data_IF_353321234585
#
_entry.id   IF_353321234585
#
_cell.length_a   1.000
_cell.length_b   1.000
_cell.length_c   1.000
_cell.angle_alpha   90.00
_cell.angle_beta   90.00
_cell.angle_gamma   90.00
#
_symmetry.space_group_name_H-M   'P 1'
#
loop_
_entity.id
_entity.type
_entity.pdbx_description
1 polymer ?
#
# COMPACT_ATOMS: atom_id res chain seq x y z
N UNK A 1 -32.71 -5.87 13.20
CA UNK A 1 -31.34 -5.28 12.36
C UNK A 1 -31.45 -4.54 11.33
N UNK A 2 -31.00 -3.06 11.59
CA UNK A 2 -30.78 -2.25 10.37
C UNK A 2 -29.26 -2.73 9.58
N UNK A 3 -30.09 -2.54 7.85
CA UNK A 3 -29.46 -3.24 7.14
C UNK A 3 -28.92 -1.65 6.35
N UNK A 4 -27.73 -1.47 6.29
CA UNK A 4 -26.62 -0.46 5.40
C UNK A 4 -25.79 -1.23 4.51
N UNK A 5 -25.02 -0.28 3.55
CA UNK A 5 -24.06 -0.79 2.51
C UNK A 5 -23.26 -0.11 3.24
N UNK A 6 -21.83 -0.92 3.46
CA UNK A 6 -20.39 -0.07 3.29
C UNK A 6 -20.07 0.19 2.13
N UNK A 7 -19.02 1.25 2.40
CA UNK A 7 -17.91 1.78 1.39
C UNK A 7 -16.78 0.72 1.29
N UNK A 8 -16.47 0.33 0.59
CA UNK A 8 -15.17 -0.74 0.98
C UNK A 8 -14.66 -1.54 -0.39
N UNK A 9 -13.63 -2.43 -0.61
CA UNK A 9 -13.20 -3.14 -2.22
C UNK A 9 -12.36 -4.14 -1.10
N UNK A 10 -12.45 -5.46 -2.08
CA UNK A 10 -11.43 -5.99 -2.16
C UNK A 10 -9.92 -5.98 -2.11
N UNK A 11 -8.93 -6.35 -1.36
CA UNK A 11 -7.61 -5.89 -1.81
C UNK A 11 -6.69 -6.53 -2.99
N UNK A 12 -6.01 -5.70 -3.49
CA UNK A 12 -4.95 -6.54 -4.55
C UNK A 12 -4.62 -7.72 -3.99
N UNK A 13 -4.78 -8.59 -5.23
CA UNK A 13 -4.04 -10.44 -4.99
C UNK A 13 -5.13 -10.82 -4.11
N UNK A 14 -6.12 -10.51 -3.33
CA UNK A 14 -7.13 -11.15 -2.46
C UNK A 14 -7.74 -12.22 -2.98
N UNK A 15 -7.87 -13.67 -2.49
CA UNK A 15 -9.16 -13.72 -2.57
C UNK A 15 -10.73 -13.65 -2.83
N UNK A 16 -10.83 -14.04 -4.09
CA UNK A 16 -12.58 -13.48 -3.79
C UNK A 16 -13.58 -14.63 -2.87
N UNK A 17 -15.00 -14.53 -3.14
CA UNK A 17 -15.57 -15.35 -2.37
C UNK A 17 -16.30 -16.54 -2.75
N UNK A 18 -15.68 -16.95 -4.22
CA UNK A 18 -15.86 -17.92 -5.43
C UNK A 18 -17.70 -17.51 -5.38
N UNK A 19 -17.90 -16.88 -5.23
CA UNK A 19 -19.55 -16.39 -5.79
C UNK A 19 -20.57 -16.40 -4.77
N UNK A 20 -20.13 -16.92 -3.83
CA UNK A 20 -21.03 -16.96 -2.63
C UNK A 20 -20.82 -16.22 -1.50
N UNK A 21 -21.90 -15.52 -0.85
CA UNK A 21 -22.08 -14.68 0.22
C UNK A 21 -21.50 -14.97 0.68
N UNK A 22 -20.19 -14.77 1.91
CA UNK A 22 -19.98 -14.35 3.01
C UNK A 22 -20.88 -13.58 4.57
N UNK A 23 -21.62 -14.32 4.91
CA UNK A 23 -22.18 -13.73 6.05
C UNK A 23 -21.46 -14.43 7.10
N UNK A 24 -20.83 -13.27 8.28
CA UNK A 24 -20.40 -13.75 9.38
C UNK A 24 -20.20 -12.62 10.88
N UNK A 25 -19.80 -12.98 11.58
CA UNK A 25 -20.04 -11.84 12.67
C UNK A 25 -18.55 -11.74 12.43
N UNK A 26 -18.37 -9.90 13.08
CA UNK A 26 -16.90 -9.59 13.02
C UNK A 26 -16.64 -9.55 14.53
N UNK A 27 -15.20 -9.94 14.67
CA UNK A 27 -14.53 -9.71 16.08
C UNK A 27 -13.14 -9.03 15.51
N UNK A 28 -12.69 -8.38 16.43
CA UNK A 28 -11.39 -7.66 16.57
C UNK A 28 -10.25 -7.57 17.50
N UNK A 29 -8.83 -7.23 17.09
CA UNK A 29 -8.17 -7.41 17.40
C UNK A 29 -7.95 -6.76 19.23
N UNK A 30 -8.14 -7.15 20.07
CA UNK A 30 -8.05 -6.83 21.23
C UNK A 30 -6.67 -5.88 22.00
N UNK A 31 -6.44 -5.25 22.97
CA UNK A 31 -5.17 -5.06 23.53
C UNK A 31 -4.93 -6.11 24.20
N UNK A 32 -3.52 -6.65 23.58
CA UNK A 32 -2.37 -7.37 23.69
C UNK A 32 -0.92 -7.42 24.80
N UNK A 33 -0.67 -7.75 25.65
CA UNK A 33 0.40 -7.64 26.36
C UNK A 33 1.26 -8.81 25.95
N UNK A 34 1.20 -9.99 25.78
CA UNK A 34 1.52 -11.49 25.78
C UNK A 34 1.58 -11.58 24.51
N UNK A 35 2.15 -12.86 23.53
CA UNK A 35 1.88 -13.56 23.20
C UNK A 35 1.00 -14.82 23.31
N UNK A 36 0.82 -14.98 24.61
CA UNK A 36 -0.36 -15.77 25.35
C UNK A 36 -2.01 -14.87 25.07
N UNK A 37 -1.68 -13.86 25.05
CA UNK A 37 -3.22 -12.53 24.72
C UNK A 37 -3.46 -12.87 23.29
N UNK A 38 -2.44 -12.99 22.61
CA UNK A 38 -2.55 -13.38 21.03
C UNK A 38 -3.12 -15.08 20.86
N UNK A 39 -2.38 -15.69 21.23
CA UNK A 39 -2.79 -17.12 21.34
C UNK A 39 -4.26 -17.36 21.27
N UNK A 40 -4.99 -16.84 22.93
CA UNK A 40 -6.43 -16.69 23.55
C UNK A 40 -6.95 -15.87 22.50
N UNK A 41 -6.79 -15.05 22.21
CA UNK A 41 -7.72 -14.47 20.73
C UNK A 41 -7.75 -15.24 19.33
N UNK A 42 -6.84 -15.96 18.87
CA UNK A 42 -7.16 -16.79 17.81
C UNK A 42 -7.88 -18.11 18.01
N UNK A 43 -8.39 -18.33 19.20
CA UNK A 43 -9.26 -19.15 19.64
C UNK A 43 -10.47 -18.62 19.31
N UNK A 44 -11.42 -17.25 19.02
CA UNK A 44 -12.30 -16.57 19.27
C UNK A 44 -12.54 -16.44 17.69
N UNK A 45 -11.63 -16.53 16.49
CA UNK A 45 -11.91 -16.07 15.40
C UNK A 45 -12.90 -16.64 14.64
N UNK A 46 -12.98 -18.50 14.56
CA UNK A 46 -13.42 -19.38 13.70
C UNK A 46 -14.49 -18.77 13.06
N UNK A 47 -15.39 -18.59 12.05
CA UNK A 47 -16.06 -18.37 11.25
C UNK A 47 -16.96 -16.75 11.72
N UNK A 48 -15.53 -15.92 12.07
CA UNK A 48 -15.71 -14.61 11.43
C UNK A 48 -14.91 -13.75 10.84
N UNK A 49 -15.47 -12.38 10.62
CA UNK A 49 -14.19 -11.51 10.05
C UNK A 49 -13.69 -10.24 11.47
N UNK A 50 -12.16 -10.55 11.02
CA UNK A 50 -11.36 -9.89 11.89
C UNK A 50 -10.91 -8.69 11.51
N UNK A 51 -11.08 -7.84 12.25
CA UNK A 51 -10.53 -6.45 11.73
C UNK A 51 -9.37 -5.93 12.43
N UNK A 52 -8.07 -6.17 11.41
CA UNK A 52 -6.95 -5.75 11.59
C UNK A 52 -6.50 -4.30 10.70
N UNK A 53 -6.82 -3.67 11.70
CA UNK A 53 -6.17 -1.80 11.44
C UNK A 53 -6.46 -0.88 12.66
N UNK A 54 -5.77 0.02 12.89
CA UNK A 54 -6.06 0.97 14.05
C UNK A 54 -7.55 1.70 13.58
N UNK A 55 -7.99 1.21 14.69
CA UNK A 55 -9.49 1.93 14.79
C UNK A 55 -9.65 3.22 15.25
N UNK A 56 -9.42 4.33 13.93
CA UNK A 56 -9.26 6.14 13.97
C UNK A 56 -10.20 6.41 14.93
N UNK A 57 -10.14 6.81 16.31
CA UNK A 57 -10.90 7.93 16.87
C UNK A 57 -12.12 8.53 16.26
N UNK A 58 -11.38 8.43 14.99
CA UNK A 58 -12.08 9.80 14.24
C UNK A 58 -11.72 10.02 12.91
N UNK A 59 -12.03 10.28 11.84
CA UNK A 59 -11.74 9.96 10.27
C UNK A 59 -11.52 11.39 9.41
N UNK A 60 -11.54 12.25 10.66
CA UNK A 60 -11.22 13.62 10.39
C UNK A 60 -9.71 14.06 10.69
N UNK A 61 -9.48 14.82 9.20
CA UNK A 61 -8.10 15.39 9.18
C UNK A 61 -7.92 16.28 10.53
N UNK A 62 -6.48 16.44 10.78
CA UNK A 62 -5.99 17.18 11.88
C UNK A 62 -5.88 18.66 11.66
N UNK A 63 -6.26 19.22 10.32
CA UNK A 63 -6.34 20.59 9.68
C UNK A 63 -7.57 20.75 9.94
N UNK A 64 -8.95 20.20 9.74
CA UNK A 64 -10.00 20.17 9.94
C UNK A 64 -10.53 20.53 12.01
N UNK A 65 -9.91 19.79 12.14
CA UNK A 65 -9.86 19.76 13.70
C UNK A 65 -9.27 21.23 14.37
N UNK A 66 -7.93 21.56 13.92
CA UNK A 66 -7.31 22.45 13.76
C UNK A 66 -8.56 23.74 13.68
N UNK A 67 -9.03 23.67 12.70
CA UNK A 67 -9.66 24.87 11.51
C UNK A 67 -11.26 24.92 12.73
N UNK A 68 -11.70 23.96 12.87
CA UNK A 68 -13.45 23.70 13.37
C UNK A 68 -13.34 23.33 14.15
N UNK A 69 -12.37 22.69 15.17
CA UNK A 69 -13.20 22.38 16.73
C UNK A 69 -12.36 23.58 17.82
N UNK A 70 -13.03 23.49 18.61
CA UNK A 70 -13.19 24.46 20.54
C UNK A 70 -11.22 23.66 20.44
N UNK A 71 -10.40 24.33 21.26
CA UNK A 71 -8.95 24.24 21.87
C UNK A 71 -8.96 23.00 22.53
N UNK A 72 -9.66 23.19 23.16
CA UNK A 72 -10.36 22.10 24.20
C UNK A 72 -10.24 20.70 23.58
N UNK A 73 -11.08 20.60 22.96
CA UNK A 73 -11.92 19.04 22.25
C UNK A 73 -10.47 18.99 21.28
N UNK A 74 -9.80 19.64 20.46
CA UNK A 74 -8.22 19.55 19.96
C UNK A 74 -7.42 18.77 20.35
N UNK A 75 -6.95 19.34 21.89
CA UNK A 75 -6.02 18.90 22.61
C UNK A 75 -6.53 17.46 22.77
N UNK A 76 -7.78 17.12 23.65
CA UNK A 76 -8.31 16.11 23.72
C UNK A 76 -8.19 14.80 23.03
N UNK A 77 -8.61 15.21 21.90
CA UNK A 77 -8.38 14.14 20.36
C UNK A 77 -7.28 13.54 19.99
N UNK A 78 -6.39 14.99 20.23
CA UNK A 78 -4.77 14.25 19.72
C UNK A 78 -3.92 13.39 20.71
N UNK A 79 -4.78 13.69 21.71
CA UNK A 79 -3.97 12.49 22.87
C UNK A 79 -4.90 11.76 22.99
N UNK A 80 -6.28 11.12 22.34
CA UNK A 80 -6.93 10.36 22.92
C UNK A 80 -6.11 9.38 21.69
N UNK A 81 -6.36 9.77 20.45
CA UNK A 81 -5.40 9.07 18.71
C UNK A 81 -4.05 9.12 19.10
N UNK A 82 -3.25 9.50 19.84
CA UNK A 82 -1.85 9.40 19.76
C UNK A 82 -1.98 8.21 21.26
N UNK A 83 -2.80 8.08 22.20
CA UNK A 83 -3.16 6.82 23.32
C UNK A 83 -3.50 5.73 22.72
N UNK A 84 -4.53 5.64 21.85
CA UNK A 84 -4.67 4.63 20.77
C UNK A 84 -4.15 3.97 19.94
N UNK A 85 -3.47 4.90 19.26
CA UNK A 85 -2.44 4.44 18.55
C UNK A 85 -1.20 3.95 19.14
N UNK A 86 -0.71 4.23 20.29
CA UNK A 86 0.48 3.66 20.89
C UNK A 86 -0.44 2.33 21.67
N UNK A 87 -1.45 1.82 21.98
CA UNK A 87 -2.47 0.77 22.44
C UNK A 87 -1.59 -0.15 20.95
N UNK A 88 -2.51 0.34 20.19
CA UNK A 88 -2.53 -0.28 18.61
C UNK A 88 -1.64 -0.70 18.28
N UNK A 89 -0.67 -0.19 18.10
CA UNK A 89 0.79 -0.34 17.91
C UNK A 89 1.51 -1.53 18.54
N UNK A 90 1.42 -1.49 19.80
CA UNK A 90 1.88 -2.14 20.80
C UNK A 90 1.05 -4.19 20.58
N UNK A 91 0.00 -4.12 20.63
CA UNK A 91 -1.14 -5.20 20.34
C UNK A 91 -0.15 -5.78 18.72
N UNK A 92 -0.04 -5.09 18.25
CA UNK A 92 0.18 -5.59 16.51
C UNK A 92 1.38 -6.17 16.27
N UNK A 93 2.78 -5.52 17.68
CA UNK A 93 3.85 -5.91 17.20
C UNK A 93 4.06 -7.40 18.42
N UNK A 94 2.94 -7.67 19.60
CA UNK A 94 3.40 -8.52 20.24
C UNK A 94 2.86 -9.65 19.32
N UNK A 95 1.70 -9.71 18.16
CA UNK A 95 1.11 -10.52 17.21
C UNK A 95 1.75 -10.76 16.83
N UNK A 96 2.88 -9.80 15.86
CA UNK A 96 4.23 -9.98 14.91
C UNK A 96 4.95 -10.46 15.25
N UNK A 97 5.57 -10.40 16.92
CA UNK A 97 6.77 -10.75 17.30
C UNK A 97 6.23 -12.71 17.36
N UNK A 98 4.89 -12.75 18.03
CA UNK A 98 4.27 -14.13 18.20
C UNK A 98 4.15 -14.93 16.86
N UNK A 99 4.20 -14.60 15.44
CA UNK A 99 4.11 -15.11 14.57
C UNK A 99 5.48 -15.13 13.51
N UNK A 100 6.29 -13.83 14.10
CA UNK A 100 7.68 -13.77 13.51
C UNK A 100 7.37 -12.82 12.08
N UNK A 101 6.03 -11.99 11.77
CA UNK A 101 6.19 -11.26 10.67
C UNK A 101 4.50 -10.74 10.41
N UNK A 102 4.66 -10.01 9.46
CA UNK A 102 3.17 -9.43 9.30
C UNK A 102 2.04 -10.87 8.62
N UNK A 103 3.01 -10.85 7.27
CA UNK A 103 2.35 -12.08 6.67
C UNK A 103 2.09 -13.37 7.80
N UNK A 104 3.08 -13.40 8.38
CA UNK A 104 2.73 -14.89 9.38
C UNK A 104 1.26 -14.61 10.26
N UNK A 105 1.48 -13.29 10.64
CA UNK A 105 0.34 -13.09 11.50
C UNK A 105 -1.23 -12.68 10.68
N UNK A 106 -1.25 -12.38 9.61
CA UNK A 106 -2.58 -13.11 8.82
C UNK A 106 -2.81 -14.23 8.25
N UNK A 107 -1.60 -15.12 8.44
CA UNK A 107 -1.73 -16.43 8.15
C UNK A 107 -2.67 -17.52 9.21
N UNK A 108 -1.96 -16.89 10.49
CA UNK A 108 -2.76 -17.40 11.48
C UNK A 108 -3.60 -17.03 11.91
N UNK A 109 -4.71 -15.79 11.28
CA UNK A 109 -5.66 -16.41 11.66
C UNK A 109 -6.83 -16.65 10.71
N UNK A 110 -6.28 -16.62 9.30
CA UNK A 110 -7.10 -17.68 8.59
C UNK A 110 -6.85 -19.05 8.64
N UNK A 111 -5.53 -19.45 9.44
CA UNK A 111 -5.36 -21.00 10.61
C UNK A 111 -6.26 -21.48 11.51
N UNK A 112 -7.05 -20.53 12.24
CA UNK A 112 -7.54 -20.18 13.42
C UNK A 112 -8.87 -19.95 12.89
N UNK A 113 -9.44 -20.19 11.58
CA UNK A 113 -10.59 -20.35 10.88
C UNK A 113 -11.31 -18.76 10.59
N UNK A 114 -10.45 -17.95 10.75
CA UNK A 114 -11.71 -16.41 10.53
C UNK A 114 -11.89 -16.63 8.54
N UNK A 115 -13.29 -16.01 8.71
CA UNK A 115 -13.50 -16.16 7.22
C UNK A 115 -13.05 -15.27 6.52
N UNK A 116 -12.05 -14.22 7.18
CA UNK A 116 -11.72 -13.03 6.41
C UNK A 116 -11.56 -12.27 6.99
N UNK A 117 -10.36 -10.85 6.65
CA UNK A 117 -9.83 -10.04 7.04
C UNK A 117 -10.38 -8.47 6.84
N UNK A 118 -10.55 -7.71 7.63
CA UNK A 118 -11.14 -6.57 7.54
C UNK A 118 -9.84 -5.13 7.56
N UNK A 119 -9.75 -4.81 6.93
CA UNK A 119 -8.60 -3.53 7.03
C UNK A 119 -9.37 -2.06 6.68
N UNK A 120 -8.23 -1.18 7.33
CA UNK A 120 -8.73 0.18 7.07
C UNK A 120 -7.42 1.19 7.11
N UNK A 121 -7.02 1.42 5.97
CA UNK A 121 -5.53 2.65 5.92
C UNK A 121 -5.79 4.01 5.42
N UNK A 122 -6.13 4.40 6.43
CA UNK A 122 -6.71 5.96 6.69
C UNK A 122 -4.94 6.89 6.37
N UNK A 123 -4.64 7.68 5.31
CA UNK A 123 -3.55 8.25 5.58
C UNK A 123 -3.73 9.84 6.13
N UNK A 124 -5.28 9.84 6.20
CA UNK A 124 -5.76 11.49 7.31
C UNK A 124 -5.93 12.86 6.81
N UNK A 125 -6.58 12.15 5.00
CA UNK A 125 -7.22 12.69 4.37
C UNK A 125 -9.05 12.51 4.54
N UNK A 126 -9.47 13.39 4.05
CA UNK A 126 -11.11 13.29 4.29
C UNK A 126 -11.21 12.06 2.59
N UNK A 127 -12.08 10.92 3.08
CA UNK A 127 -12.56 9.88 2.16
C UNK A 127 -11.76 9.98 1.16
N UNK A 128 -9.63 9.73 1.88
CA UNK A 128 -8.90 9.00 1.19
C UNK A 128 -8.82 7.86 2.23
N UNK A 129 -8.45 6.93 0.98
CA UNK A 129 -8.02 5.49 1.59
C UNK A 129 -6.41 4.99 0.72
N UNK A 130 -5.79 4.43 1.13
CA UNK A 130 -4.63 3.45 1.04
C UNK A 130 -5.25 2.44 0.56
N UNK A 131 -5.04 1.89 -0.57
CA UNK A 131 -5.01 0.46 -1.13
C UNK A 131 -3.88 0.06 -1.32
N UNK A 132 -3.65 -1.36 -0.92
CA UNK A 132 -2.20 -2.20 -1.31
C UNK A 132 -3.12 -3.96 -1.26
N UNK A 133 -2.33 -4.45 -1.62
CA UNK A 133 -2.16 -6.06 -1.50
C UNK A 133 -2.30 -6.44 -0.22
N UNK A 134 -3.03 -7.53 -0.51
CA UNK A 134 -3.58 -8.55 0.86
C UNK A 134 -2.37 -10.06 0.97
N UNK A 135 -2.27 -10.04 1.79
CA UNK A 135 -0.87 -10.66 2.64
C UNK A 135 -1.55 -12.88 2.70
N UNK A 136 -3.32 -12.44 2.79
CA UNK A 136 -3.68 -13.63 2.60
C UNK A 136 -4.22 -13.94 1.93
N UNK A 137 -4.56 -15.85 1.90
CA UNK A 137 -4.24 -16.57 0.30
C UNK A 137 -5.51 -17.34 0.10
N UNK A 138 -6.35 -17.80 1.57
CA UNK A 138 -7.30 -18.24 1.11
C UNK A 138 -8.49 -18.25 1.63
N UNK A 139 -8.34 -16.92 2.68
CA UNK A 139 -9.72 -15.81 2.61
C UNK A 139 -9.77 -14.64 2.12
N UNK A 140 -10.40 -14.01 2.00
CA UNK A 140 -10.91 -12.64 1.17
C UNK A 140 -10.23 -11.67 2.62
N UNK A 141 -9.56 -10.75 1.51
CA UNK A 141 -9.30 -9.32 2.57
C UNK A 141 -10.04 -8.33 2.10
N UNK A 142 -10.61 -7.63 3.02
CA UNK A 142 -11.49 -6.43 2.27
C UNK A 142 -11.57 -5.43 3.12
N UNK A 143 -11.01 -4.30 2.20
CA UNK A 143 -10.73 -2.39 2.70
C UNK A 143 -12.04 -2.17 3.08
N UNK A 144 -12.37 -1.56 4.23
CA UNK A 144 -13.91 -0.53 4.66
C UNK A 144 -13.06 0.99 4.58
N UNK A 145 -13.60 1.91 4.27
CA UNK A 145 -13.20 3.29 4.47
C UNK A 145 -13.45 3.46 5.94
N UNK A 146 -12.28 4.44 6.33
CA UNK A 146 -12.64 4.75 7.61
C UNK A 146 -13.05 4.86 8.58
N UNK A 147 -14.65 5.15 7.88
CA UNK A 147 -15.83 5.84 8.74
C UNK A 147 -16.72 4.42 8.88
N UNK A 148 -16.85 3.55 7.86
CA UNK A 148 -17.41 2.46 7.76
C UNK A 148 -16.82 1.16 8.97
N UNK A 149 -15.36 1.37 8.56
CA UNK A 149 -14.72 0.55 9.64
C UNK A 149 -14.69 0.95 10.99
N UNK A 150 -15.00 2.14 11.15
CA UNK A 150 -15.00 2.73 12.97
C UNK A 150 -16.37 2.29 13.32
N UNK A 151 -17.35 2.25 12.10
CA UNK A 151 -18.80 2.02 12.53
C UNK A 151 -19.15 0.29 13.21
N UNK A 152 -18.48 -0.51 11.98
CA UNK A 152 -18.11 -1.91 12.65
C UNK A 152 -17.43 -2.18 13.17
N UNK A 153 -16.57 -1.68 13.85
CA UNK A 153 -15.38 -1.86 15.08
C UNK A 153 -16.39 -1.83 16.33
N UNK A 154 -16.92 -0.06 16.33
CA UNK A 154 -17.92 0.10 17.52
C UNK A 154 -19.01 -0.90 17.73
N UNK A 155 -19.70 -1.16 16.55
CA UNK A 155 -20.91 -2.07 16.86
C UNK A 155 -20.14 -3.33 17.94
N UNK A 156 -18.82 -4.23 16.84
CA UNK A 156 -18.40 -5.19 17.63
C UNK A 156 -17.47 -4.66 19.09
N UNK A 157 -16.87 -3.67 19.61
CA UNK A 157 -16.69 -3.85 20.72
C UNK A 157 -17.97 -2.97 21.59
N UNK A 158 -18.75 -2.85 21.09
CA UNK A 158 -19.98 -2.59 22.28
C UNK A 158 -20.87 -3.61 22.18
N UNK A 159 -20.53 -4.98 22.06
CA UNK A 159 -21.82 -6.21 21.74
C UNK A 159 -22.71 -6.29 21.27
N UNK A 160 -22.84 -5.87 19.91
CA UNK A 160 -23.96 -5.25 19.17
C UNK A 160 -23.65 -6.27 18.39
N UNK A 161 -23.00 -7.02 17.86
CA UNK A 161 -22.73 -8.67 17.35
C UNK A 161 -22.79 -8.21 15.79
N UNK A 162 -22.49 -7.28 15.23
CA UNK A 162 -22.64 -6.78 14.10
C UNK A 162 -22.10 -7.83 12.71
N UNK A 163 -23.22 -8.45 11.73
CA UNK A 163 -22.73 -9.19 10.62
C UNK A 163 -22.45 -8.69 9.29
N UNK A 164 -20.90 -9.17 9.15
CA UNK A 164 -20.87 -8.29 7.54
C UNK A 164 -20.97 -9.33 6.47
N UNK A 165 -21.57 -9.16 5.22
CA UNK A 165 -21.49 -9.55 4.01
C UNK A 165 -21.09 -9.46 3.13
N UNK A 166 -20.53 -9.82 2.62
CA UNK A 166 -19.14 -9.41 1.63
C UNK A 166 -20.22 -10.89 0.29
N UNK A 167 -19.86 -10.21 -0.81
CA UNK A 167 -19.17 -11.01 -2.48
C UNK A 167 -18.50 -10.28 -3.20
N UNK A 168 -17.38 -10.84 -3.26
CA UNK A 168 -16.24 -10.48 -4.06
C UNK A 168 -16.14 -11.42 -5.32
N UNK A 169 -16.04 -11.00 -6.31
CA UNK A 169 -15.11 -11.98 -7.28
C UNK A 169 -14.07 -11.76 -7.74
N UNK A 170 -13.24 -12.95 -7.60
CA UNK A 170 -11.32 -12.55 -8.12
C UNK A 170 -11.24 -13.49 -8.66
N UNK A 171 -9.85 -13.52 -9.53
CA UNK A 171 -9.17 -14.60 -10.43
C UNK A 171 -8.39 -14.19 -10.38
N UNK A 172 -7.30 -15.48 -10.01
CA UNK A 172 -5.98 -15.59 -9.95
C UNK A 172 -5.62 -15.87 -11.27
N UNK A 173 -5.28 -15.26 -12.62
CA UNK A 173 -4.78 -15.84 -14.12
C UNK A 173 -3.27 -16.19 -14.16
N UNK A 174 -2.44 -15.61 -13.35
CA UNK A 174 -1.26 -16.56 -13.26
C UNK A 174 -0.46 -15.32 -13.52
N UNK A 175 1.15 -16.19 -13.90
CA UNK A 175 2.00 -14.57 -14.08
C UNK A 175 1.63 -14.05 -15.58
N UNK A 176 1.95 -13.31 -16.11
CA UNK A 176 1.86 -12.78 -17.69
C UNK A 176 3.20 -11.89 -18.08
N UNK A 177 3.23 -12.33 -19.38
CA UNK A 177 4.65 -10.97 -19.47
C UNK A 177 4.20 -9.52 -19.17
N UNK A 178 4.94 -8.77 -18.66
CA UNK A 178 5.54 -7.26 -18.58
C UNK A 178 6.87 -6.90 -19.38
N UNK A 179 6.13 -5.61 -20.08
CA UNK A 179 6.81 -4.67 -20.51
C UNK A 179 7.55 -3.06 -19.99
N UNK A 180 8.97 -3.51 -20.15
CA UNK A 180 9.59 -1.91 -19.51
C UNK A 180 9.34 -1.19 -21.33
N UNK A 181 9.45 0.08 -21.23
CA UNK A 181 9.81 1.12 -22.15
C UNK A 181 10.89 2.09 -22.35
N UNK A 182 11.98 1.36 -23.10
CA UNK A 182 12.77 2.31 -23.25
C UNK A 182 13.35 3.24 -23.95
N UNK A 183 13.86 4.19 -23.70
CA UNK A 183 14.12 4.98 -25.10
C UNK A 183 15.97 5.64 -24.56
N UNK A 184 16.37 5.93 -25.84
CA UNK A 184 18.13 6.09 -25.49
C UNK A 184 18.24 7.50 -26.56
N UNK A 185 18.91 8.68 -25.94
CA UNK A 185 19.95 9.15 -26.45
C UNK A 185 21.23 8.88 -26.33
N UNK A 186 22.01 8.02 -27.17
CA UNK A 186 23.46 7.83 -27.66
C UNK A 186 24.75 8.70 -27.27
N UNK A 187 25.68 8.30 -26.25
CA UNK A 187 26.61 9.46 -26.02
C UNK A 187 27.36 9.71 -27.08
N UNK A 188 28.00 10.82 -27.10
CA UNK A 188 29.38 10.95 -28.13
C UNK A 188 30.65 10.63 -27.95
N UNK A 189 31.14 10.97 -26.46
CA UNK A 189 32.40 11.00 -25.63
C UNK A 189 32.69 9.55 -25.24
N UNK A 190 31.41 9.42 -23.81
CA UNK A 190 31.37 7.80 -23.31
C UNK A 190 30.50 7.37 -23.55
N UNK A 191 30.06 7.13 -24.65
CA UNK A 191 28.73 5.77 -24.87
C UNK A 191 28.14 5.05 -24.21
N UNK A 192 29.24 4.46 -23.43
CA UNK A 192 29.48 3.00 -22.48
C UNK A 192 29.23 3.82 -20.99
N UNK A 193 28.97 4.80 -20.59
CA UNK A 193 28.71 5.79 -19.66
C UNK A 193 27.00 6.05 -19.55
N UNK A 194 26.15 5.58 -18.39
CA UNK A 194 25.05 5.97 -18.56
C UNK A 194 24.40 7.16 -17.13
N UNK A 195 23.48 7.87 -17.66
CA UNK A 195 22.42 8.72 -16.79
C UNK A 195 21.07 8.35 -17.39
N UNK A 196 20.26 7.62 -16.15
CA UNK A 196 19.03 6.97 -16.73
C UNK A 196 17.94 7.58 -15.53
N UNK A 197 17.15 7.81 -16.47
CA UNK A 197 15.99 8.65 -15.92
C UNK A 197 14.53 7.97 -16.32
N UNK A 198 14.33 7.88 -15.20
CA UNK A 198 12.65 7.16 -14.91
C UNK A 198 11.59 7.23 -14.03
N UNK A 199 11.05 6.60 -13.94
CA UNK A 199 9.29 6.51 -13.72
C UNK A 199 8.96 4.81 -13.61
N UNK A 200 8.04 4.67 -12.96
CA UNK A 200 7.17 3.54 -13.52
C UNK A 200 5.82 4.28 -14.50
N UNK A 201 5.16 3.27 -14.98
CA UNK A 201 3.76 3.51 -15.54
C UNK A 201 2.73 2.68 -15.70
N UNK A 202 2.98 1.70 -15.07
CA UNK A 202 1.82 0.64 -14.04
C UNK A 202 1.25 1.64 -13.13
N UNK A 203 -0.19 0.95 -12.21
CA UNK A 203 -0.78 1.50 -10.80
C UNK A 203 -1.43 0.68 -10.44
N UNK A 204 -1.80 1.02 -9.23
CA UNK A 204 -2.94 0.01 -8.79
C UNK A 204 -4.33 0.29 -9.00
N UNK A 205 -5.33 -1.44 -8.99
CA UNK A 205 -6.61 -1.21 -9.73
C UNK A 205 -7.64 -0.19 -8.65
N UNK A 206 -8.35 -0.04 -9.60
CA UNK A 206 -9.11 1.58 -8.76
C UNK A 206 -8.92 2.87 -8.51
N UNK A 207 -7.29 3.01 -9.03
CA UNK A 207 -7.10 4.47 -9.17
C UNK A 207 -6.90 4.42 -11.00
N UNK A 208 -7.02 6.09 -11.61
CA UNK A 208 -6.71 6.26 -12.97
C UNK A 208 -5.05 6.15 -12.99
N UNK A 209 -4.26 6.13 -12.02
CA UNK A 209 -2.49 6.35 -12.21
C UNK A 209 -1.89 7.81 -12.25
N UNK A 210 -2.83 8.13 -12.15
CA UNK A 210 -2.65 9.90 -12.31
C UNK A 210 -1.38 10.14 -11.60
N UNK A 211 -1.34 10.38 -10.53
CA UNK A 211 -0.64 10.65 -9.82
C UNK A 211 0.90 9.46 -9.22
N UNK A 212 0.06 8.35 -9.31
CA UNK A 212 0.95 7.23 -8.78
C UNK A 212 0.80 6.66 -10.21
N UNK A 213 1.67 6.25 -11.23
CA UNK A 213 2.93 7.50 -11.68
C UNK A 213 3.02 7.92 -12.63
N UNK A 214 1.60 8.25 -13.53
CA UNK A 214 1.55 8.92 -14.34
C UNK A 214 2.51 10.22 -14.74
N UNK A 215 2.16 10.61 -13.26
CA UNK A 215 2.81 12.66 -13.27
C UNK A 215 4.50 12.25 -13.19
N UNK A 216 5.48 10.71 -13.28
CA UNK A 216 6.96 10.65 -13.27
C UNK A 216 6.69 10.38 -14.60
N UNK A 217 6.17 9.54 -15.05
CA UNK A 217 6.22 8.74 -16.47
C UNK A 217 5.96 10.29 -17.63
N UNK A 218 5.18 11.53 -17.43
CA UNK A 218 4.92 12.39 -17.66
C UNK A 218 6.02 13.05 -17.80
N UNK A 219 6.32 13.03 -16.83
CA UNK A 219 7.35 14.30 -16.56
C UNK A 219 8.98 13.68 -17.53
N UNK A 220 9.61 12.50 -17.34
CA UNK A 220 9.99 11.79 -17.72
C UNK A 220 10.41 11.96 -19.30
N UNK A 221 9.04 11.48 -19.67
CA UNK A 221 8.89 12.09 -21.37
C UNK A 221 9.44 13.80 -21.88
N UNK A 222 8.82 14.51 -20.70
CA UNK A 222 8.96 15.80 -21.25
C UNK A 222 10.32 16.07 -21.24
N UNK A 223 11.26 15.33 -19.92
CA UNK A 223 12.66 15.67 -20.26
C UNK A 223 13.31 15.41 -21.02
N UNK A 224 12.89 14.39 -21.71
CA UNK A 224 13.56 13.59 -22.95
C UNK A 224 13.10 14.59 -23.95
N UNK A 225 12.40 15.15 -24.37
CA UNK A 225 11.47 15.94 -25.08
C UNK A 225 12.80 16.95 -25.58
N UNK A 226 12.66 17.77 -24.49
CA UNK A 226 13.57 19.36 -24.02
C UNK A 226 14.90 18.27 -24.52
N UNK A 227 15.64 17.70 -23.68
CA UNK A 227 17.00 17.00 -23.92
C UNK A 227 16.83 17.26 -25.60
N UNK A 228 16.42 16.35 -26.06
CA UNK A 228 16.68 16.21 -28.03
C UNK A 228 16.77 17.39 -28.29
N UNK A 229 15.96 18.53 -27.85
CA UNK A 229 16.29 19.82 -28.49
C UNK A 229 17.38 20.63 -28.04
N UNK A 230 17.57 21.07 -26.58
CA UNK A 230 18.49 21.44 -26.27
C UNK A 230 20.08 20.87 -26.02
N UNK A 231 20.46 19.60 -26.22
CA UNK A 231 21.51 18.78 -25.81
C UNK A 231 21.28 17.11 -26.91
N UNK A 232 20.94 18.03 -28.33
CA UNK A 232 21.00 15.96 -28.42
C UNK A 232 22.30 15.24 -29.07
N UNK A 233 23.29 15.80 -28.18
CA UNK A 233 24.32 15.16 -28.90
C UNK A 233 25.34 15.43 -27.16
N UNK A 234 24.52 13.92 -26.08
CA UNK A 234 25.45 14.42 -25.08
C UNK A 234 26.79 13.29 -25.19
N UNK A 235 27.65 13.63 -24.27
CA UNK A 235 28.64 13.31 -23.93
C UNK A 235 28.42 11.37 -23.66
N UNK A 236 27.26 11.36 -22.70
CA UNK A 236 26.67 10.31 -21.90
C UNK A 236 26.03 9.65 -22.73
N UNK A 237 25.51 8.50 -22.49
CA UNK A 237 24.28 7.79 -23.21
C UNK A 237 23.19 8.33 -22.19
N UNK A 238 22.20 8.67 -22.70
CA UNK A 238 20.79 8.98 -21.82
C UNK A 238 19.70 8.72 -21.92
N UNK A 239 19.16 7.24 -21.13
CA UNK A 239 18.38 6.30 -21.04
C UNK A 239 17.10 6.90 -20.61
N UNK A 240 15.64 6.88 -21.35
CA UNK A 240 14.15 6.90 -20.15
C UNK A 240 13.99 5.67 -20.38
N UNK A 241 13.42 5.12 -18.83
CA UNK A 241 13.25 4.11 -18.87
C UNK A 241 11.66 3.98 -17.68
N UNK A 242 10.37 3.78 -18.26
CA UNK A 242 9.54 3.52 -17.80
C UNK A 242 9.16 1.94 -17.76
N UNK A 243 9.42 1.76 -16.11
CA UNK A 243 9.34 0.37 -15.65
C UNK A 243 7.89 0.25 -15.55
N UNK A 244 7.24 -1.54 -16.16
CA UNK A 244 6.32 -1.61 -15.37
C UNK A 244 7.18 -2.53 -14.78
N UNK A 245 5.38 -2.78 -13.75
CA UNK A 245 5.39 -4.11 -12.53
C UNK A 245 5.97 -3.66 -11.04
N UNK A 246 5.85 -1.98 -10.72
CA UNK A 246 6.45 -1.78 -9.90
C UNK A 246 5.99 -1.61 -8.88
N UNK A 247 4.30 -1.60 -8.43
CA UNK A 247 3.37 -2.18 -7.83
C UNK A 247 3.84 -3.74 -7.34
N UNK A 248 3.62 -4.61 -8.17
CA UNK A 248 3.47 -5.94 -8.28
C UNK A 248 5.41 -6.29 -7.27
N UNK A 249 6.19 -5.75 -6.57
CA UNK A 249 7.25 -5.68 -5.86
C UNK A 249 9.00 -5.42 -6.84
N UNK A 250 8.76 -4.11 -8.05
CA UNK A 250 9.75 -3.54 -8.38
C UNK A 250 10.41 -4.51 -9.90
N UNK A 251 8.73 -5.49 -10.32
CA UNK A 251 9.30 -6.43 -11.47
C UNK A 251 10.63 -5.98 -12.67
N UNK A 252 9.57 -4.55 -13.30
CA UNK A 252 10.63 -4.62 -14.36
C UNK A 252 11.53 -4.02 -14.03
N UNK A 253 12.25 -3.38 -13.13
CA UNK A 253 13.53 -2.65 -13.04
C UNK A 253 14.47 -3.24 -12.39
N UNK A 254 14.03 -4.80 -11.97
CA UNK A 254 14.62 -5.78 -11.29
C UNK A 254 14.94 -7.13 -12.88
N UNK A 255 14.19 -6.86 -13.68
CA UNK A 255 14.54 -7.79 -14.99
C UNK A 255 15.22 -6.61 -15.39
N UNK A 256 15.41 -5.63 -15.99
CA UNK A 256 16.30 -4.50 -16.55
C UNK A 256 17.31 -4.51 -15.93
N UNK A 257 17.97 -4.51 -14.96
CA UNK A 257 19.17 -5.19 -13.97
C UNK A 257 20.20 -5.90 -14.61
N UNK A 258 19.10 -7.14 -14.68
CA UNK A 258 19.58 -8.76 -14.56
C UNK A 258 19.61 -8.47 -16.42
N UNK A 259 19.01 -8.28 -17.18
CA UNK A 259 19.02 -7.93 -18.79
C UNK A 259 20.17 -6.79 -19.38
N UNK A 260 20.43 -5.78 -18.42
CA UNK A 260 21.25 -5.11 -18.83
C UNK A 260 22.44 -4.58 -17.80
N UNK A 261 23.72 -5.64 -17.49
CA UNK A 261 24.66 -5.53 -16.70
C UNK A 261 25.17 -4.59 -16.81
N UNK A 262 25.77 -4.31 -18.13
CA UNK A 262 26.44 -3.44 -18.43
C UNK A 262 25.92 -1.93 -18.35
N UNK A 263 24.67 -1.65 -18.15
CA UNK A 263 24.10 -0.34 -17.48
C UNK A 263 24.37 -0.08 -15.89
N UNK A 264 24.12 -1.26 -15.71
CA UNK A 264 24.33 -0.87 -14.15
C UNK A 264 26.02 -0.37 -13.85
N UNK A 265 26.71 -1.61 -14.49
CA UNK A 265 28.02 -1.11 -14.34
C UNK A 265 28.49 0.02 -14.92
N UNK A 266 27.99 0.91 -16.01
CA UNK A 266 28.37 2.02 -16.70
C UNK A 266 27.26 3.35 -16.04
N UNK A 267 26.83 3.10 -15.03
CA UNK A 267 25.44 3.85 -14.13
C UNK A 267 26.71 5.21 -13.67
N UNK A 268 25.93 6.27 -13.95
CA UNK A 268 26.84 7.16 -13.58
C UNK A 268 25.73 8.31 -12.28
N UNK A 269 24.48 7.90 -12.71
CA UNK A 269 23.35 8.77 -12.30
C UNK A 269 21.50 7.95 -12.42
N UNK A 270 21.01 7.72 -12.00
CA UNK A 270 19.95 7.61 -12.33
C UNK A 270 19.04 8.21 -11.13
N UNK A 271 17.91 9.08 -11.75
CA UNK A 271 16.97 10.02 -11.71
C UNK A 271 15.33 8.91 -11.20
N UNK A 272 14.82 8.48 -10.47
CA UNK A 272 13.66 7.69 -10.54
C UNK A 272 12.26 9.47 -9.93
N UNK A 273 12.04 9.16 -10.52
CA UNK A 273 10.50 9.98 -10.43
C UNK A 273 9.08 9.60 -9.72
N UNK A 274 8.78 9.30 -8.57
CA UNK A 274 7.97 8.45 -8.29
C UNK A 274 7.54 9.30 -6.66
N UNK A 275 6.95 10.27 -6.56
CA UNK A 275 6.40 11.33 -5.39
C UNK A 275 5.43 12.16 -5.63
N UNK A 276 4.30 12.08 -6.77
CA UNK A 276 2.96 12.29 -7.33
C UNK A 276 3.29 13.98 -7.82
N UNK A 277 2.76 14.70 -7.38
CA UNK A 277 2.43 15.95 -8.13
C UNK A 277 3.04 17.65 -7.42
N UNK A 278 4.02 16.95 -5.98
CA UNK A 278 4.71 17.59 -4.91
C UNK A 278 5.30 17.88 -5.41
N UNK A 279 6.15 19.67 -4.76
CA UNK A 279 7.31 20.47 -5.20
C UNK A 279 8.43 18.77 -4.75
N UNK A 280 9.86 18.97 -5.19
CA UNK A 280 10.57 18.50 -5.32
C UNK A 280 11.21 19.16 -3.84
N UNK A 281 11.00 19.07 -2.97
CA UNK A 281 12.02 19.31 -1.64
C UNK A 281 12.71 18.52 -0.67
N UNK A 282 13.12 17.69 -1.43
CA UNK A 282 13.91 16.63 -0.30
C UNK A 282 14.79 15.37 -1.44
N UNK A 283 15.53 15.31 -2.20
CA UNK A 283 16.23 14.59 -2.79
C UNK A 283 16.84 13.36 -1.80
N UNK A 284 16.88 11.85 -1.95
CA UNK A 284 17.12 10.96 -1.32
C UNK A 284 18.14 9.93 -2.30
N UNK A 285 19.50 10.47 -2.24
CA UNK A 285 20.53 9.42 -2.68
C UNK A 285 21.05 8.17 -1.83
N UNK A 286 20.49 7.14 -2.60
CA UNK A 286 21.09 5.88 -2.56
C UNK A 286 22.38 5.76 -3.34
N UNK A 287 23.24 5.28 -2.58
CA UNK A 287 24.44 4.32 -3.26
C UNK A 287 24.20 3.03 -3.86
N UNK A 288 24.83 2.95 -4.97
CA UNK A 288 25.02 1.90 -5.08
C UNK A 288 26.78 0.97 -4.58
N UNK A 289 27.11 0.91 -3.28
CA UNK A 289 27.91 0.35 -2.56
C UNK A 289 28.96 -0.22 -3.04
N UNK A 290 28.52 -1.50 -3.86
CA UNK A 290 29.03 -2.30 -4.93
C UNK A 290 28.98 -1.71 -6.20
N UNK A 291 28.94 -0.92 -6.95
CA UNK A 291 28.86 -0.18 -8.16
C UNK A 291 30.66 0.44 -8.28
N UNK A 292 31.35 -0.86 -8.54
CA UNK A 292 33.10 -0.05 -9.17
C UNK A 292 33.51 -1.54 -9.24
#
# INVERSE_FOLDING_TARGET
PRVRSLEGGLLAWSPGTDGRPLDAGVTYVPDLFTATDWEVFLETVEGKWVMLSFPQPTCRPNEQWIQSGIRESVVQMDEARRAANQRWNQSVAVAREAEGGTAELHNALEEAGAVGIITSSWPGGSGVARIFDAENRASPTIHLSCEDYGLVYRLAMNGQDPVVRVTAEAQNLGEVPVYNVIGEITGTELPDEYVVLSAHYDSWEGSSGATDNGSGSILMLEVMRILTTVYPQPKRTILIALWNGEEQGLNGSRAFTEDHPEVVQGLQALWNQDNGTGRVVTMSAQGLVDAG
#
